data_IF_209161765404
#
_entry.id   IF_209161765404
#
_cell.length_a   1.000
_cell.length_b   1.000
_cell.length_c   1.000
_cell.angle_alpha   90.00
_cell.angle_beta   90.00
_cell.angle_gamma   90.00
#
_symmetry.space_group_name_H-M   'P 1'
#
loop_
_entity.id
_entity.type
_entity.pdbx_description
1 polymer ?
#
# COMPACT_ATOMS: atom_id res chain seq x y z
N UNK A 1 -15.52 53.27 -2.05
CA UNK A 1 -16.78 52.34 -2.07
C UNK A 1 -16.93 51.02 -2.66
N UNK A 2 -15.68 50.50 -3.12
CA UNK A 2 -15.44 49.35 -4.44
C UNK A 2 -15.01 48.14 -3.90
N UNK A 3 -14.67 47.30 -2.91
CA UNK A 3 -13.59 46.51 -2.11
C UNK A 3 -14.36 45.66 -2.06
N UNK A 4 -15.68 45.03 -2.10
CA UNK A 4 -16.84 43.61 -1.10
C UNK A 4 -16.77 43.37 -2.67
N UNK A 5 -16.66 43.24 -3.91
CA UNK A 5 -17.45 42.93 -4.94
C UNK A 5 -16.28 41.52 -5.56
N UNK A 6 -14.91 41.23 -5.24
CA UNK A 6 -14.75 40.19 -5.12
C UNK A 6 -14.45 38.44 -4.96
N UNK A 7 -15.47 38.66 -3.55
CA UNK A 7 -15.47 38.00 -2.59
C UNK A 7 -16.40 37.00 -2.57
N UNK A 8 -17.86 37.30 -3.65
CA UNK A 8 -18.52 36.78 -3.65
C UNK A 8 -18.43 35.13 -4.25
N UNK A 9 -17.58 35.10 -6.03
CA UNK A 9 -17.41 34.15 -6.84
C UNK A 9 -16.69 33.23 -6.36
N UNK A 10 -15.80 33.50 -5.38
CA UNK A 10 -14.54 32.87 -4.33
C UNK A 10 -15.82 31.42 -3.59
N UNK A 11 -16.53 32.45 -2.50
CA UNK A 11 -17.30 31.52 -2.19
C UNK A 11 -17.84 30.68 -2.29
N UNK A 12 -18.71 31.17 -3.70
CA UNK A 12 -19.55 30.29 -4.57
C UNK A 12 -19.27 29.07 -4.81
N UNK A 13 -17.49 28.86 -5.51
CA UNK A 13 -16.98 27.91 -5.74
C UNK A 13 -16.62 27.07 -4.95
N UNK A 14 -16.10 27.35 -3.79
CA UNK A 14 -15.70 26.04 -2.48
C UNK A 14 -16.93 25.75 -1.86
N UNK A 15 -18.34 26.65 -2.03
CA UNK A 15 -19.17 25.61 -1.62
C UNK A 15 -19.41 24.73 -2.65
N UNK A 16 -19.26 25.21 -4.14
CA UNK A 16 -19.76 24.30 -5.23
C UNK A 16 -19.08 23.08 -5.16
N UNK A 17 -17.64 22.98 -4.86
CA UNK A 17 -16.75 21.89 -4.58
C UNK A 17 -16.92 20.76 -3.10
N UNK A 18 -17.23 21.26 -2.22
CA UNK A 18 -17.88 20.87 -1.31
C UNK A 18 -18.86 19.97 -1.49
N UNK A 19 -20.08 20.54 -2.13
CA UNK A 19 -21.32 19.92 -2.52
C UNK A 19 -20.98 18.71 -3.29
N UNK A 20 -20.01 18.98 -4.09
CA UNK A 20 -19.67 17.33 -4.57
C UNK A 20 -19.00 16.52 -4.20
N UNK A 21 -18.35 17.02 -3.19
CA UNK A 21 -17.80 15.70 -2.64
C UNK A 21 -18.58 14.80 -1.70
N UNK A 22 -19.56 15.32 -1.05
CA UNK A 22 -20.66 14.65 -0.38
C UNK A 22 -21.36 13.49 -0.72
N UNK A 23 -21.13 13.31 -1.97
CA UNK A 23 -21.98 12.64 -2.75
C UNK A 23 -21.13 11.19 -3.27
N UNK A 24 -20.19 11.01 -3.37
CA UNK A 24 -19.23 10.22 -3.49
C UNK A 24 -18.94 9.50 -1.93
N UNK A 25 -18.81 10.18 -1.01
CA UNK A 25 -18.78 9.64 0.24
C UNK A 25 -19.98 8.83 0.86
N UNK A 26 -21.36 9.20 0.20
CA UNK A 26 -22.17 8.04 0.61
C UNK A 26 -22.28 6.87 -0.10
N UNK A 27 -21.66 6.88 -1.49
CA UNK A 27 -21.32 5.39 -1.65
C UNK A 27 -20.49 4.57 -1.21
N UNK A 28 -19.38 5.21 -0.39
CA UNK A 28 -18.34 4.35 0.14
C UNK A 28 -18.89 3.86 1.85
N UNK A 29 -19.56 4.54 2.30
CA UNK A 29 -20.56 4.75 3.57
C UNK A 29 -21.10 3.27 3.78
N UNK A 30 -22.11 3.08 2.33
CA UNK A 30 -22.78 1.56 1.76
C UNK A 30 -22.01 0.49 2.18
N UNK A 31 -20.96 0.67 1.34
CA UNK A 31 -20.04 -0.55 0.92
C UNK A 31 -19.05 -0.73 2.05
N UNK A 32 -18.81 -0.10 2.83
CA UNK A 32 -18.05 0.00 4.16
C UNK A 32 -18.82 -0.66 5.50
N UNK A 33 -20.06 -0.59 5.59
CA UNK A 33 -21.09 -0.56 5.97
C UNK A 33 -21.60 -2.31 5.88
N UNK A 34 -21.30 -2.53 4.34
CA UNK A 34 -21.63 -4.22 3.91
C UNK A 34 -20.78 -5.16 4.55
N UNK A 35 -19.07 -4.29 4.73
CA UNK A 35 -18.30 -4.81 5.13
C UNK A 35 -17.93 -5.17 6.47
N UNK A 36 -18.22 -4.41 7.27
CA UNK A 36 -19.02 -4.44 8.89
C UNK A 36 -19.64 -5.24 9.36
N UNK A 37 -20.69 -5.46 8.56
CA UNK A 37 -21.99 -6.78 8.93
C UNK A 37 -20.96 -8.28 8.74
N UNK A 38 -20.26 -7.75 7.55
CA UNK A 38 -19.77 -9.63 7.25
C UNK A 38 -18.80 -9.57 8.03
N UNK A 39 -18.31 -8.77 8.66
CA UNK A 39 -17.03 -8.92 10.08
C UNK A 39 -17.60 -9.72 10.98
N UNK A 40 -19.11 -8.76 11.39
CA UNK A 40 -19.64 -8.85 12.92
C UNK A 40 -20.40 -10.48 12.92
N UNK A 41 -20.57 -11.01 11.75
CA UNK A 41 -21.44 -11.98 11.22
C UNK A 41 -20.17 -13.18 11.14
N UNK A 42 -19.29 -13.15 11.26
CA UNK A 42 -18.15 -14.09 10.67
C UNK A 42 -17.48 -13.98 12.40
N UNK A 43 -17.30 -12.86 13.26
CA UNK A 43 -16.85 -12.93 14.72
C UNK A 43 -17.73 -13.54 15.31
N UNK A 44 -18.96 -13.44 15.39
CA UNK A 44 -20.42 -14.40 16.28
C UNK A 44 -20.15 -15.27 15.75
N UNK A 45 -20.13 -16.19 14.71
CA UNK A 45 -19.83 -17.13 14.05
C UNK A 45 -18.29 -18.12 14.74
N UNK A 46 -17.38 -17.09 14.82
CA UNK A 46 -15.99 -17.86 15.35
C UNK A 46 -16.26 -17.86 17.22
N UNK A 47 -17.02 -17.33 17.95
CA UNK A 47 -16.98 -17.40 18.99
C UNK A 47 -17.82 -18.67 19.12
N UNK A 48 -19.41 -18.78 18.41
CA UNK A 48 -20.11 -20.23 18.29
C UNK A 48 -19.55 -21.33 18.30
N UNK A 49 -18.78 -21.47 17.30
CA UNK A 49 -17.59 -22.62 16.95
C UNK A 49 -16.41 -23.09 17.71
N UNK A 50 -16.05 -22.03 18.45
CA UNK A 50 -14.99 -22.32 19.17
C UNK A 50 -15.17 -21.68 20.98
N UNK A 51 -16.32 -21.88 21.65
CA UNK A 51 -16.01 -21.45 23.03
C UNK A 51 -14.56 -21.73 23.85
N UNK A 52 -14.45 -22.89 23.98
CA UNK A 52 -12.86 -23.52 24.77
C UNK A 52 -11.59 -23.83 24.10
N UNK A 53 -11.65 -22.84 23.24
CA UNK A 53 -10.74 -23.15 22.45
C UNK A 53 -10.07 -21.90 22.18
N UNK A 54 -9.28 -21.30 22.83
CA UNK A 54 -9.10 -19.72 22.10
C UNK A 54 -7.94 -19.68 21.35
N UNK A 55 -7.09 -20.34 20.99
CA UNK A 55 -6.24 -20.50 19.82
C UNK A 55 -6.97 -20.65 19.10
N UNK A 56 -8.06 -21.39 18.84
CA UNK A 56 -8.59 -21.90 17.67
C UNK A 56 -9.86 -20.36 17.32
N UNK A 57 -10.17 -19.81 18.14
CA UNK A 57 -11.01 -18.61 18.27
C UNK A 57 -10.24 -17.52 17.65
N UNK A 58 -8.68 -17.55 18.41
CA UNK A 58 -8.11 -16.05 17.88
C UNK A 58 -7.47 -16.17 16.32
N UNK A 59 -7.50 -17.43 15.61
CA UNK A 59 -7.36 -17.82 14.38
C UNK A 59 -8.34 -17.57 13.47
N UNK A 60 -9.62 -18.23 13.91
CA UNK A 60 -10.90 -17.47 12.97
C UNK A 60 -11.07 -15.80 13.40
N UNK A 61 -10.97 -15.51 14.71
CA UNK A 61 -10.90 -13.99 14.48
C UNK A 61 -9.95 -13.12 13.23
N UNK A 62 -8.56 -13.25 13.38
CA UNK A 62 -7.62 -13.03 12.40
C UNK A 62 -8.16 -13.04 11.40
N UNK A 63 -8.75 -14.14 10.86
CA UNK A 63 -9.10 -14.53 9.70
C UNK A 63 -9.90 -13.63 9.36
N UNK A 64 -11.55 -13.44 9.94
CA UNK A 64 -12.72 -12.30 9.84
C UNK A 64 -12.06 -11.05 9.80
N UNK A 65 -11.03 -10.54 10.44
CA UNK A 65 -10.39 -9.31 10.30
C UNK A 65 -9.60 -9.19 9.05
N UNK A 66 -8.90 -10.04 8.19
CA UNK A 66 -8.35 -10.17 7.23
C UNK A 66 -9.06 -9.75 6.01
N UNK A 67 -10.29 -10.62 6.29
CA UNK A 67 -11.10 -11.18 5.08
C UNK A 67 -12.70 -9.23 4.75
N UNK A 68 -12.79 -8.46 5.98
CA UNK A 68 -12.94 -7.22 6.52
C UNK A 68 -11.59 -6.47 5.70
N UNK A 69 -10.28 -6.43 6.11
CA UNK A 69 -9.56 -5.80 5.15
C UNK A 69 -9.51 -5.81 4.01
N UNK A 70 -9.61 -6.94 3.32
CA UNK A 70 -9.76 -7.34 1.99
C UNK A 70 -11.03 -6.77 1.25
N UNK A 71 -11.81 -6.57 2.26
CA UNK A 71 -13.64 -6.07 1.90
C UNK A 71 -13.49 -4.41 1.41
N UNK A 72 -12.89 -3.82 2.90
CA UNK A 72 -12.18 -2.38 2.63
C UNK A 72 -11.94 -1.59 1.88
N UNK A 73 -10.52 -2.87 0.83
CA UNK A 73 -9.40 -2.49 0.31
C UNK A 73 -10.27 -2.52 -1.49
N UNK A 74 -11.09 -3.41 -1.46
CA UNK A 74 -11.79 -3.97 -2.60
C UNK A 74 -12.55 -2.82 -2.85
N UNK A 75 -13.27 -1.93 -1.78
CA UNK A 75 -14.44 -1.03 -2.08
C UNK A 75 -13.47 0.15 -2.62
N UNK A 76 -12.50 0.59 -1.45
CA UNK A 76 -11.52 1.62 -1.94
C UNK A 76 -10.97 1.67 -3.56
N UNK A 77 -10.43 0.29 -3.71
CA UNK A 77 -10.00 0.19 -4.59
C UNK A 77 -10.36 -0.09 -6.27
N UNK A 78 -11.95 -0.09 -6.11
CA UNK A 78 -12.67 -0.12 -7.59
C UNK A 78 -12.98 1.84 -7.25
N UNK A 79 -13.18 2.40 -6.65
CA UNK A 79 -12.93 3.54 -6.96
C UNK A 79 -11.87 4.38 -7.17
N UNK A 80 -10.82 3.80 -6.44
CA UNK A 80 -9.45 4.42 -7.25
C UNK A 80 -9.36 3.43 -8.48
N UNK A 81 -9.56 2.86 -9.25
CA UNK A 81 -9.26 2.20 -10.30
C UNK A 81 -8.71 3.03 -11.84
N UNK A 82 -9.62 4.26 -11.78
CA UNK A 82 -8.64 5.00 -13.52
C UNK A 82 -8.04 5.68 -12.50
N UNK A 83 -7.46 6.41 -11.50
CA UNK A 83 -6.52 7.09 -11.01
C UNK A 83 -5.53 5.78 -10.86
N UNK A 84 -5.31 4.60 -10.33
CA UNK A 84 -4.42 3.89 -10.36
C UNK A 84 -4.04 3.19 -11.69
N UNK A 85 -4.72 3.55 -12.63
CA UNK A 85 -4.43 2.79 -14.18
C UNK A 85 -3.75 4.09 -14.46
N UNK A 86 -3.78 5.21 -14.18
CA UNK A 86 -3.14 6.44 -14.70
C UNK A 86 -1.75 6.25 -14.52
N UNK A 87 -1.64 5.51 -12.70
CA UNK A 87 0.26 6.03 -11.91
C UNK A 87 0.49 4.79 -12.31
N UNK A 88 -0.17 3.59 -12.89
CA UNK A 88 0.75 2.58 -13.88
C UNK A 88 1.08 2.65 -14.64
N UNK A 89 0.22 3.09 -15.98
CA UNK A 89 1.11 3.68 -17.11
C UNK A 89 2.14 4.75 -16.28
N UNK A 90 2.19 5.65 -15.96
CA UNK A 90 3.11 6.55 -15.72
C UNK A 90 4.07 6.20 -15.29
N UNK A 91 4.28 4.49 -14.44
CA UNK A 91 5.07 4.58 -14.11
C UNK A 91 6.06 3.47 -15.21
N UNK A 92 5.24 2.44 -15.72
CA UNK A 92 5.79 2.08 -16.84
C UNK A 92 6.29 3.15 -18.14
N UNK A 93 5.75 3.65 -18.35
CA UNK A 93 6.73 4.64 -19.53
C UNK A 93 7.89 5.47 -18.46
N UNK A 94 8.08 5.12 -17.48
CA UNK A 94 9.25 5.53 -16.74
C UNK A 94 10.44 4.76 -16.65
N UNK A 95 9.75 3.30 -16.38
CA UNK A 95 10.69 2.53 -16.82
C UNK A 95 11.27 1.93 -17.75
N UNK A 96 10.28 2.24 -19.25
CA UNK A 96 10.80 2.26 -20.48
C UNK A 96 11.48 3.13 -20.90
N UNK A 97 11.24 4.83 -20.39
CA UNK A 97 12.55 5.72 -20.92
C UNK A 97 13.66 5.07 -19.95
N UNK A 98 13.75 4.49 -18.57
CA UNK A 98 14.90 4.25 -18.21
C UNK A 98 15.55 3.05 -18.61
N UNK A 99 15.04 1.51 -19.38
CA UNK A 99 15.61 0.79 -20.04
C UNK A 99 15.81 1.45 -21.54
N UNK A 100 15.61 2.38 -22.12
CA UNK A 100 16.08 2.57 -23.58
C UNK A 100 17.43 3.32 -22.97
N UNK A 101 17.66 4.72 -22.19
CA UNK A 101 18.53 5.31 -21.37
C UNK A 101 19.97 4.26 -21.32
N UNK A 102 19.39 2.71 -21.03
CA UNK A 102 20.93 1.91 -20.92
C UNK A 102 20.89 1.36 -21.97
N UNK A 103 20.45 1.40 -23.03
CA UNK A 103 20.47 0.43 -23.91
C UNK A 103 21.54 1.03 -25.30
N UNK A 104 21.64 2.71 -25.06
CA UNK A 104 22.64 4.09 -26.30
C UNK A 104 23.92 3.51 -25.06
N UNK A 105 24.02 3.56 -24.48
CA UNK A 105 25.96 3.17 -23.72
C UNK A 105 26.56 2.04 -24.67
N UNK A 106 27.29 2.62 -25.87
CA UNK A 106 28.27 2.36 -26.36
C UNK A 106 29.18 1.63 -25.88
N UNK A 107 29.87 0.38 -25.89
CA UNK A 107 30.56 -0.12 -24.94
C UNK A 107 31.19 0.55 -24.88
N UNK A 108 31.70 0.55 -23.54
CA UNK A 108 33.08 1.59 -23.18
C UNK A 108 34.01 0.43 -23.37
N UNK A 109 35.19 1.04 -23.91
CA UNK A 109 36.01 0.41 -24.50
C UNK A 109 36.90 -0.22 -23.15
N UNK A 110 36.68 -1.62 -22.93
CA UNK A 110 37.04 -2.53 -21.85
C UNK A 110 38.29 -1.93 -21.03
N UNK A 111 38.26 -1.57 -19.93
CA UNK A 111 39.21 -1.03 -18.59
C UNK A 111 40.06 -2.21 -18.86
N UNK A 112 41.07 -0.98 -19.81
CA UNK A 112 42.93 -1.95 -18.95
C UNK A 112 43.07 -2.38 -17.56
N UNK A 113 43.52 -3.48 -17.55
CA UNK A 113 43.39 -4.55 -15.98
C UNK A 113 45.00 -3.18 -15.42
N UNK A 114 44.07 -2.51 -14.25
CA UNK A 114 45.12 -1.83 -13.36
C UNK A 114 46.40 -3.09 -12.90
N UNK A 115 47.27 -2.52 -12.59
CA UNK A 115 48.08 -3.19 -11.11
C UNK A 115 47.70 -3.70 -10.33
N UNK A 116 47.64 -4.94 -10.20
CA UNK A 116 46.69 -4.99 -8.78
C UNK A 116 47.45 -4.52 -7.27
N UNK A 117 47.29 -4.31 -6.92
CA UNK A 117 48.10 -3.66 -5.49
C UNK A 117 48.05 -4.97 -4.14
N UNK A 118 48.88 -5.39 -3.98
CA UNK A 118 49.23 -6.77 -3.30
C UNK A 118 48.01 -7.11 -2.28
N UNK A 119 47.90 -8.47 -1.98
CA UNK A 119 46.82 -8.81 -1.60
C UNK A 119 47.22 -8.89 0.25
N UNK A 120 45.83 -7.83 0.94
CA UNK A 120 46.23 -7.83 2.03
C UNK A 120 45.83 -8.80 2.88
N UNK A 121 46.57 -9.70 3.55
CA UNK A 121 45.76 -10.86 4.23
C UNK A 121 45.12 -10.08 5.04
N UNK A 122 43.39 -10.95 4.92
CA UNK A 122 42.05 -10.89 5.72
C UNK A 122 42.01 -11.28 6.80
N UNK A 123 41.83 -10.96 8.08
CA UNK A 123 41.93 -11.41 9.21
C UNK A 123 40.60 -12.50 9.43
N UNK A 124 41.11 -13.58 9.85
CA UNK A 124 40.18 -14.72 10.37
C UNK A 124 39.01 -13.73 11.16
N UNK A 125 37.91 -13.96 11.06
CA UNK A 125 36.66 -13.37 11.73
C UNK A 125 35.88 -14.96 12.47
N UNK A 126 36.54 -15.81 13.65
CA UNK A 126 35.69 -16.90 13.73
C UNK A 126 33.80 -16.54 13.82
N UNK A 127 33.53 -17.48 13.45
CA UNK A 127 31.94 -18.00 13.52
C UNK A 127 31.36 -17.86 14.79
N UNK A 128 30.07 -16.58 14.30
CA UNK A 128 29.55 -16.21 15.78
C UNK A 128 28.58 -17.78 15.93
N UNK A 129 28.59 -17.79 17.41
CA UNK A 129 27.97 -19.26 18.00
C UNK A 129 26.29 -19.03 18.22
N UNK A 130 25.71 -20.05 17.53
CA UNK A 130 24.22 -19.89 17.58
C UNK A 130 23.64 -19.76 19.10
N UNK A 131 22.76 -19.15 19.49
CA UNK A 131 22.42 -19.07 20.47
C UNK A 131 21.00 -19.45 20.29
N UNK A 132 20.89 -20.13 21.02
CA UNK A 132 19.52 -21.25 20.99
C UNK A 132 18.75 -20.45 22.14
N UNK A 133 17.21 -20.71 21.75
CA UNK A 133 15.80 -20.97 22.81
C UNK A 133 15.71 -19.38 22.67
N UNK A 134 14.34 -18.85 21.97
CA UNK A 134 13.20 -18.00 23.19
C UNK A 134 11.88 -19.28 22.89
N UNK A 135 11.39 -19.96 24.00
CA UNK A 135 10.23 -20.69 24.52
C UNK A 135 9.66 -19.74 23.92
N UNK A 136 8.21 -20.02 23.67
CA UNK A 136 6.92 -19.30 23.42
C UNK A 136 5.94 -20.20 23.00
#
# INVERSE_FOLDING_TARGET
MFRTLIALPAVALILGVVLMAAAAQAADEEALAACGESFDACSLRCEQSYPDDAAASAGCQAACAADRAVCEAKAGYEQAKPWVADQFRKMQRFFEGFSEQGRDAEPAPAPTPAPQPDARPTPLIPPAEEGDAVNL
#
